data_IF_256453068122
#
_entry.id   IF_256453068122
#
_cell.length_a   1.000
_cell.length_b   1.000
_cell.length_c   1.000
_cell.angle_alpha   90.00
_cell.angle_beta   90.00
_cell.angle_gamma   90.00
#
_symmetry.space_group_name_H-M   'P 1'
#
loop_
_entity.id
_entity.type
_entity.pdbx_description
1 polymer ?
#
# COMPACT_ATOMS: atom_id res chain seq x y z
N UNK A 1 11.68 -32.52 10.77
CA UNK A 1 11.53 -31.35 11.48
C UNK A 1 11.82 -29.97 10.58
N UNK A 2 11.03 -29.67 9.77
CA UNK A 2 12.37 -28.48 9.41
C UNK A 2 11.55 -27.97 8.24
N UNK A 3 10.07 -27.20 8.55
CA UNK A 3 9.60 -25.97 8.09
C UNK A 3 10.39 -25.05 7.47
N UNK A 4 11.44 -24.61 6.89
CA UNK A 4 11.99 -23.35 7.12
C UNK A 4 12.49 -23.05 5.37
N UNK A 5 11.67 -22.93 4.62
CA UNK A 5 12.14 -21.57 3.35
C UNK A 5 11.03 -21.64 2.19
N UNK A 6 9.64 -21.22 3.14
CA UNK A 6 8.42 -21.47 2.23
C UNK A 6 9.06 -20.16 1.37
N UNK A 7 9.11 -20.66 0.12
CA UNK A 7 9.72 -19.40 -1.17
C UNK A 7 8.63 -18.07 -0.95
N UNK A 8 8.50 -17.72 -0.15
CA UNK A 8 7.28 -16.28 -0.54
C UNK A 8 8.01 -15.52 -1.59
N UNK A 9 8.37 -16.02 -2.66
CA UNK A 9 7.93 -15.09 -4.17
C UNK A 9 6.98 -14.01 -3.54
N UNK A 10 7.36 -13.03 -2.86
CA UNK A 10 7.71 -11.48 -2.66
C UNK A 10 7.45 -11.05 -4.13
N UNK A 11 6.91 -10.83 -4.68
CA UNK A 11 6.64 -10.22 -6.10
C UNK A 11 6.95 -8.77 -5.33
N UNK A 12 8.18 -8.11 -5.34
CA UNK A 12 9.03 -7.37 -5.13
C UNK A 12 8.92 -6.73 -6.21
N UNK A 13 7.66 -5.61 -6.88
CA UNK A 13 6.98 -4.76 -7.52
C UNK A 13 8.19 -3.88 -7.60
N UNK A 14 9.68 -4.10 -7.26
CA UNK A 14 10.84 -3.20 -7.29
C UNK A 14 10.96 -3.17 -9.15
N UNK A 15 9.87 -3.36 -9.86
CA UNK A 15 10.66 -3.38 -11.78
C UNK A 15 9.26 -2.72 -11.95
N UNK A 16 8.44 -2.18 -11.50
CA UNK A 16 7.39 -0.75 -11.93
C UNK A 16 7.99 0.43 -10.93
N UNK A 17 8.38 1.28 -11.83
CA UNK A 17 9.10 3.01 -11.15
C UNK A 17 7.62 3.58 -10.02
N UNK A 18 7.36 2.85 -9.50
CA UNK A 18 5.69 3.25 -8.57
C UNK A 18 6.96 3.86 -7.37
N UNK A 19 7.02 4.85 -7.71
CA UNK A 19 7.38 6.14 -6.15
C UNK A 19 5.87 5.52 -5.63
N UNK A 20 6.35 5.27 -4.65
CA UNK A 20 5.89 5.13 -3.39
C UNK A 20 6.52 6.03 -1.80
N UNK A 21 5.78 7.37 -1.94
CA UNK A 21 6.50 8.43 -1.41
C UNK A 21 6.11 8.04 0.13
N UNK A 22 4.81 7.65 0.89
CA UNK A 22 4.94 7.35 2.19
C UNK A 22 5.53 6.26 2.49
N UNK A 23 5.49 4.84 1.96
CA UNK A 23 6.16 3.78 2.57
C UNK A 23 5.21 2.82 2.75
N UNK A 24 3.35 3.35 2.44
CA UNK A 24 2.05 2.19 2.91
C UNK A 24 2.56 1.12 1.50
N UNK A 25 3.21 1.21 0.44
CA UNK A 25 3.14 -0.29 -0.77
C UNK A 25 1.93 0.68 -1.36
N UNK A 26 1.58 1.89 -1.84
CA UNK A 26 0.11 1.87 -2.75
C UNK A 26 1.85 3.14 -3.89
N UNK A 27 0.83 2.93 -4.83
CA UNK A 27 1.69 3.59 -5.44
C UNK A 27 1.43 5.32 -5.88
N UNK A 28 2.00 6.63 -5.83
CA UNK A 28 1.53 7.89 -5.94
C UNK A 28 0.73 7.87 -6.67
N UNK A 29 0.98 7.25 -8.13
CA UNK A 29 0.07 7.69 -9.17
C UNK A 29 -1.55 6.82 -8.70
N UNK A 30 -1.59 5.80 -8.18
CA UNK A 30 -2.54 4.78 -7.78
C UNK A 30 -3.56 5.90 -6.40
N UNK A 31 -3.08 6.07 -5.52
CA UNK A 31 -3.11 7.26 -4.60
C UNK A 31 -3.65 8.37 -5.27
N UNK A 32 -2.92 8.97 -6.45
CA UNK A 32 -3.82 10.01 -6.75
C UNK A 32 -5.06 9.76 -7.41
N UNK A 33 -4.85 8.35 -7.59
CA UNK A 33 -6.15 8.15 -8.96
C UNK A 33 -7.39 7.43 -7.90
N UNK A 34 -7.06 7.30 -6.53
CA UNK A 34 -8.02 6.89 -5.32
C UNK A 34 -8.43 8.44 -4.48
N UNK A 35 -7.71 9.26 -4.54
CA UNK A 35 -7.94 10.22 -3.68
C UNK A 35 -7.29 10.48 -2.71
N UNK A 36 -6.29 9.08 -2.39
CA UNK A 36 -5.47 9.62 -1.16
C UNK A 36 -4.08 10.07 -1.50
N UNK A 37 -3.71 10.18 0.04
CA UNK A 37 -2.87 11.26 -0.05
C UNK A 37 -1.04 10.73 -0.07
N UNK A 38 -0.55 11.01 -1.10
CA UNK A 38 0.83 10.48 -1.47
C UNK A 38 2.09 10.55 -0.34
N UNK A 39 1.80 11.70 0.63
CA UNK A 39 2.55 11.87 1.85
C UNK A 39 2.08 11.50 3.12
N UNK A 40 1.31 10.49 3.29
CA UNK A 40 0.56 10.33 4.18
C UNK A 40 -0.34 8.69 4.52
N UNK A 41 0.19 7.66 4.83
CA UNK A 41 0.22 6.23 4.76
C UNK A 41 -1.25 5.97 5.18
N UNK A 42 -1.69 6.68 6.11
CA UNK A 42 -3.01 6.98 6.16
C UNK A 42 -3.92 8.21 6.11
N UNK A 43 -4.68 8.40 5.00
CA UNK A 43 -4.79 9.78 4.32
C UNK A 43 -5.82 10.49 5.19
N UNK A 44 -7.05 9.23 5.95
CA UNK A 44 -7.78 10.43 7.03
C UNK A 44 -7.47 10.19 8.34
N UNK A 45 -6.39 9.36 9.01
CA UNK A 45 -5.73 9.39 10.25
C UNK A 45 -6.74 8.39 11.18
N UNK A 46 -7.64 7.39 10.43
CA UNK A 46 -8.27 6.58 11.39
C UNK A 46 -7.54 5.43 12.00
N UNK A 47 -6.39 5.20 11.68
CA UNK A 47 -5.68 4.37 12.11
C UNK A 47 -5.45 3.10 11.05
N UNK A 48 -6.17 3.11 9.83
CA UNK A 48 -5.64 2.03 8.71
C UNK A 48 -4.73 3.15 7.67
N UNK A 49 -4.01 2.02 6.80
CA UNK A 49 -3.25 2.21 6.27
C UNK A 49 -4.09 2.55 4.65
N UNK A 50 -3.81 3.76 3.85
CA UNK A 50 -4.98 3.59 2.75
C UNK A 50 -4.69 2.12 1.57
N UNK A 51 -3.48 1.68 1.56
CA UNK A 51 -3.45 0.20 1.13
C UNK A 51 -4.62 -0.61 1.79
N UNK A 52 -4.71 -0.64 2.92
CA UNK A 52 -5.73 -1.65 3.94
C UNK A 52 -7.24 -0.65 3.36
N UNK A 53 -7.22 0.07 3.38
CA UNK A 53 -8.52 0.43 3.36
C UNK A 53 -8.97 0.15 1.65
N UNK A 54 -7.99 0.57 1.08
CA UNK A 54 -8.29 -0.24 -0.91
C UNK A 54 -8.79 -1.50 -0.98
N UNK A 55 -7.77 -2.34 -0.18
CA UNK A 55 -8.02 -3.75 0.08
C UNK A 55 -9.58 -4.25 0.73
N UNK A 56 -9.56 -3.05 1.71
CA UNK A 56 -11.21 -3.98 2.17
C UNK A 56 -12.31 -3.27 1.59
N UNK A 57 -12.45 -2.03 0.78
CA UNK A 57 -13.27 -1.34 -0.24
C UNK A 57 -13.61 -0.40 1.07
N UNK A 58 -13.09 -0.32 2.13
CA UNK A 58 -13.57 0.69 3.22
C UNK A 58 -13.07 2.13 2.74
N UNK A 59 -13.32 3.19 2.83
CA UNK A 59 -12.97 4.98 2.48
C UNK A 59 -12.20 5.67 2.98
N UNK A 60 -10.85 5.62 2.50
CA UNK A 60 -9.37 5.92 2.62
C UNK A 60 -9.25 7.66 2.85
N UNK A 61 -10.47 8.04 3.09
CA UNK A 61 -11.01 9.75 3.13
C UNK A 61 -12.01 10.12 3.98
N UNK A 62 -12.55 9.33 5.00
CA UNK A 62 -13.96 9.20 5.86
C UNK A 62 -13.60 10.78 6.80
#
# INVERSE_FOLDING_TARGET
MEHSSEVSLVYSLDGADVLDTDGDRVADSLESANGTNINNPDTDGDGEDDRTELEQDTNPNS
#
